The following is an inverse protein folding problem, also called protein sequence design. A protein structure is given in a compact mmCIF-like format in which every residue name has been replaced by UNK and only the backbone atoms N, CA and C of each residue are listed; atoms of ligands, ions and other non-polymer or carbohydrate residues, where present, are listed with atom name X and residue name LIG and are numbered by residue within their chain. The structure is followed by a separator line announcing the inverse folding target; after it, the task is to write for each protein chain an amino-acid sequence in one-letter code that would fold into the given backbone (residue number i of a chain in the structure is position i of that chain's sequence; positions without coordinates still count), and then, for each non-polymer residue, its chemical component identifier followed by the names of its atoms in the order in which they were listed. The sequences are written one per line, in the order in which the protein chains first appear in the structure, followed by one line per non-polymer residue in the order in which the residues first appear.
data_IF_857733906948
#
_entry.id   IF_857733906948
#
_cell.length_a   1.000
_cell.length_b   1.000
_cell.length_c   1.000
_cell.angle_alpha   90.00
_cell.angle_beta   90.00
_cell.angle_gamma   90.00
#
_symmetry.space_group_name_H-M   'P 1'
#
loop_
_entity.id
_entity.type
_entity.pdbx_description
1 polymer ?
#
# COMPACT_ATOMS: atom_id res chain seq x y z
N UNK A 1 -19.07 -11.28 16.25
CA UNK A 1 -18.28 -9.22 15.88
C UNK A 1 -16.76 -9.44 16.12
N UNK A 2 -16.05 -9.21 15.13
CA UNK A 2 -14.51 -9.17 15.42
C UNK A 2 -14.67 -8.22 16.18
N UNK A 3 -13.89 -8.58 17.73
CA UNK A 3 -13.44 -7.29 18.35
C UNK A 3 -12.19 -7.14 18.40
N UNK A 4 -11.50 -5.95 17.89
CA UNK A 4 -10.47 -5.53 18.72
C UNK A 4 -11.10 -4.02 19.35
N UNK A 5 -10.11 -3.96 20.42
CA UNK A 5 -10.80 -2.64 21.57
C UNK A 5 -10.57 -1.26 20.80
N UNK A 6 -11.66 -0.40 20.81
CA UNK A 6 -12.09 0.60 19.96
C UNK A 6 -11.16 1.84 20.31
N UNK A 7 -9.60 1.72 20.83
CA UNK A 7 -8.87 2.60 20.82
C UNK A 7 -7.70 2.34 20.21
N UNK A 8 -7.72 3.10 18.80
CA UNK A 8 -6.57 3.32 17.98
C UNK A 8 -6.94 2.07 16.37
N UNK A 9 -7.83 2.22 16.35
CA UNK A 9 -8.03 2.02 14.69
C UNK A 9 -7.41 3.09 13.77
N UNK A 10 -6.20 3.08 13.82
CA UNK A 10 -5.93 4.24 12.61
C UNK A 10 -5.09 3.43 11.94
N UNK A 11 -5.60 3.41 10.94
CA UNK A 11 -5.15 2.74 9.39
C UNK A 11 -4.26 3.86 9.00
N UNK A 12 -3.15 3.58 8.40
CA UNK A 12 -2.32 4.48 7.42
C UNK A 12 -2.57 3.90 5.81
N UNK A 13 -3.02 4.85 5.25
CA UNK A 13 -2.81 4.56 3.83
C UNK A 13 -1.37 5.06 3.12
N UNK A 14 -0.23 4.40 2.31
CA UNK A 14 0.51 4.88 1.84
C UNK A 14 1.04 4.59 0.55
N UNK A 15 1.34 6.11 -0.20
CA UNK A 15 1.75 5.54 -1.74
C UNK A 15 3.25 6.44 -1.86
N UNK A 16 4.02 5.86 -1.89
CA UNK A 16 5.56 6.12 -2.80
C UNK A 16 5.76 5.62 -3.69
N UNK A 17 6.20 6.67 -4.90
CA UNK A 17 7.07 6.05 -6.07
C UNK A 17 7.68 6.63 -6.83
N UNK A 18 8.73 6.54 -7.48
CA UNK A 18 9.42 6.66 -8.47
C UNK A 18 8.82 7.17 -9.94
N UNK A 19 9.06 8.15 -10.74
CA UNK A 19 8.54 8.70 -12.15
C UNK A 19 9.89 8.79 -12.80
N UNK A 20 10.47 7.83 -14.18
CA UNK A 20 11.27 8.67 -15.21
C UNK A 20 10.69 8.92 -16.37
N UNK A 21 11.45 9.75 -17.11
CA UNK A 21 11.24 10.49 -18.25
C UNK A 21 12.50 10.59 -19.14
N UNK A 22 12.24 9.98 -20.07
CA UNK A 22 13.29 9.93 -21.21
C UNK A 22 12.72 9.79 -22.67
N UNK A 23 12.61 11.04 -23.60
CA UNK A 23 12.52 11.20 -25.17
C UNK A 23 10.53 10.63 -24.97
N UNK A 24 9.85 11.04 -24.23
CA UNK A 24 8.59 11.00 -24.43
C UNK A 24 8.22 9.40 -24.14
N UNK A 25 9.18 8.49 -23.55
CA UNK A 25 9.00 7.30 -22.62
C UNK A 25 8.58 7.42 -21.48
N UNK A 26 7.37 7.31 -20.37
CA UNK A 26 7.52 7.71 -19.34
C UNK A 26 7.11 5.98 -18.72
N UNK A 27 8.24 6.40 -17.50
CA UNK A 27 8.14 4.83 -16.58
C UNK A 27 7.73 5.16 -15.32
N UNK A 28 6.84 4.61 -14.89
CA UNK A 28 5.95 4.89 -13.29
C UNK A 28 6.66 3.64 -12.47
N UNK A 29 6.89 3.69 -11.58
CA UNK A 29 6.96 2.32 -10.32
C UNK A 29 6.47 3.05 -9.12
N UNK A 30 5.86 2.68 -9.01
CA UNK A 30 4.53 2.97 -7.52
C UNK A 30 4.30 1.54 -5.89
N UNK A 31 4.59 1.98 -4.95
CA UNK A 31 4.96 1.37 -4.17
C UNK A 31 3.32 1.53 -3.38
N UNK A 32 2.01 0.76 -2.86
CA UNK A 32 1.04 1.19 -1.88
C UNK A 32 0.76 0.04 -1.06
N UNK A 33 0.02 0.38 -0.01
CA UNK A 33 -0.31 -0.57 1.04
C UNK A 33 -1.16 -0.07 2.26
N UNK A 34 -1.70 -0.77 3.05
CA UNK A 34 -2.00 -0.59 3.64
C UNK A 34 -1.55 -1.33 5.50
N UNK A 35 -1.49 0.08 6.39
CA UNK A 35 -1.05 -1.30 7.52
C UNK A 35 -1.69 -1.17 8.77
N UNK A 36 -1.91 -2.21 9.10
CA UNK A 36 -3.27 -2.40 9.96
C UNK A 36 -2.23 -3.32 11.28
N UNK A 37 -2.49 -2.26 12.53
CA UNK A 37 -1.96 -2.99 13.66
C UNK A 37 -3.21 -3.13 14.08
N UNK A 38 -1.60 -4.53 14.35
CA UNK A 38 -2.70 -5.84 14.74
C UNK A 38 -2.49 -6.30 16.63
N UNK A 39 -2.06 -4.98 17.12
CA UNK A 39 -2.15 -5.19 18.90
C UNK A 39 -3.67 -5.24 19.21
N UNK A 40 -4.30 -6.44 19.71
CA UNK A 40 -5.11 -7.39 20.31
C UNK A 40 -5.85 -8.25 19.36
N UNK A 41 -5.31 -8.56 18.21
CA UNK A 41 -5.71 -9.47 17.52
C UNK A 41 -5.08 -11.38 17.73
N UNK A 42 -6.06 -12.20 17.37
CA UNK A 42 -5.55 -13.22 18.38
C UNK A 42 -4.39 -13.75 16.79
N UNK A 43 -3.97 -14.53 16.92
CA UNK A 43 -2.22 -15.08 16.05
C UNK A 43 -2.98 -15.71 15.02
N UNK A 44 -4.20 -15.68 14.66
CA UNK A 44 -4.82 -16.32 13.03
C UNK A 44 -6.10 -15.42 12.47
N UNK A 45 -6.17 -14.07 12.91
CA UNK A 45 -6.65 -12.68 12.33
C UNK A 45 -5.37 -11.88 11.96
N UNK A 46 -4.27 -12.31 12.01
CA UNK A 46 -3.30 -10.66 11.24
C UNK A 46 -3.74 -11.12 9.77
N UNK A 47 -4.49 -10.11 9.12
CA UNK A 47 -4.09 -10.16 7.70
C UNK A 47 -2.74 -9.70 7.53
N UNK A 48 -2.63 -10.48 6.60
CA UNK A 48 -0.90 -10.11 5.95
C UNK A 48 -1.30 -8.75 5.24
N UNK A 49 -0.03 -8.05 6.09
CA UNK A 49 0.49 -6.64 5.34
C UNK A 49 0.18 -6.51 3.72
N UNK A 50 -1.04 -5.88 3.41
CA UNK A 50 -1.20 -5.77 1.89
C UNK A 50 -0.23 -4.48 1.21
N UNK A 51 0.77 -5.16 0.75
CA UNK A 51 1.52 -3.64 -0.14
C UNK A 51 1.46 -4.54 -1.49
N UNK A 52 1.06 -3.57 -2.29
CA UNK A 52 1.01 -3.94 -4.08
C UNK A 52 2.31 -2.73 -4.53
N UNK A 53 3.12 -3.80 -5.52
CA UNK A 53 3.48 -2.41 -6.27
C UNK A 53 2.65 -2.04 -7.65
N UNK A 54 3.13 -1.60 -8.25
CA UNK A 54 2.59 -0.91 -9.32
C UNK A 54 3.42 -0.35 -10.74
N UNK A 55 3.50 -1.33 -11.86
CA UNK A 55 4.30 -0.84 -12.83
C UNK A 55 3.36 -0.55 -13.94
N UNK A 56 4.01 1.13 -14.26
CA UNK A 56 3.48 1.39 -15.55
C UNK A 56 4.76 1.97 -16.43
N UNK A 57 4.54 1.73 -17.56
CA UNK A 57 5.17 2.15 -18.85
C UNK A 57 4.60 2.71 -20.27
N UNK A 58 4.36 3.90 -20.57
CA UNK A 58 3.48 4.33 -21.59
C UNK A 58 4.54 5.46 -21.97
N UNK A 59 4.23 5.69 -23.56
CA UNK A 59 4.76 6.00 -25.09
C UNK A 59 3.90 7.38 -25.26
N UNK A 60 4.48 8.87 -24.41
CA UNK A 60 4.12 10.04 -25.48
C UNK A 60 3.78 10.39 -26.51
N UNK A 61 2.95 10.57 -27.26
CA UNK A 61 3.36 10.90 -28.87
C UNK A 61 2.72 12.23 -29.31
#
# INVERSE_FOLDING_TARGET
AVGGDGSDDHYIDYKAGVNFGVQGLLAELSAIGTNVSTTGFSNGDEKPYSTAAVFSLSKSF
#
